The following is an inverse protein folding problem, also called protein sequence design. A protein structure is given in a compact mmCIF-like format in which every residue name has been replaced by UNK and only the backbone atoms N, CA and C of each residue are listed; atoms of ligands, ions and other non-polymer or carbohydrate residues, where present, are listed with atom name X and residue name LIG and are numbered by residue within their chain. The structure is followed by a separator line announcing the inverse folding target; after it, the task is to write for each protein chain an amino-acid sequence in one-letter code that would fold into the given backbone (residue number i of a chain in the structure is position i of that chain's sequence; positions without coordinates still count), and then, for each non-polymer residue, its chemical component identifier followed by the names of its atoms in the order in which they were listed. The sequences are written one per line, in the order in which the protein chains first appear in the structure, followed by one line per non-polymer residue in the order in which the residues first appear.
data_IF_667729642892
#
_entry.id   IF_667729642892
#
_cell.length_a   1.000
_cell.length_b   1.000
_cell.length_c   1.000
_cell.angle_alpha   90.00
_cell.angle_beta   90.00
_cell.angle_gamma   90.00
#
_symmetry.space_group_name_H-M   'P 1'
#
loop_
_entity.id
_entity.type
_entity.pdbx_description
1 polymer ?
#
# COMPACT_ATOMS: atom_id res chain seq x y z
N UNK A 1 -10.31 -27.64 -44.83
CA UNK A 1 -10.86 -27.22 -43.87
C UNK A 1 -11.12 -28.06 -42.64
N UNK A 2 -10.60 -27.54 -41.50
CA UNK A 2 -10.84 -28.60 -40.23
C UNK A 2 -12.07 -28.81 -39.85
N UNK A 3 -12.31 -29.97 -39.25
CA UNK A 3 -13.99 -30.53 -38.93
C UNK A 3 -13.83 -29.64 -37.71
N UNK A 4 -14.98 -29.16 -37.86
CA UNK A 4 -14.78 -28.29 -35.91
C UNK A 4 -15.19 -29.92 -34.98
N UNK A 5 -14.54 -29.73 -34.63
CA UNK A 5 -14.57 -31.30 -33.77
C UNK A 5 -13.45 -31.36 -32.61
N UNK A 6 -13.37 -31.62 -31.50
CA UNK A 6 -12.35 -31.90 -30.68
C UNK A 6 -11.45 -32.89 -30.67
N UNK A 7 -9.82 -32.69 -31.05
CA UNK A 7 -9.08 -33.35 -31.13
C UNK A 7 -8.19 -33.33 -30.30
N UNK A 8 -7.42 -35.11 -30.19
CA UNK A 8 -6.46 -35.21 -28.73
C UNK A 8 -5.09 -35.96 -29.79
N UNK A 9 -4.49 -35.92 -28.99
CA UNK A 9 -3.19 -37.19 -29.17
C UNK A 9 -3.10 -38.25 -28.75
N UNK A 10 -3.12 -38.96 -28.99
CA UNK A 10 -3.18 -40.71 -28.49
C UNK A 10 -2.02 -41.25 -28.51
N UNK A 11 -1.37 -41.70 -27.98
CA UNK A 11 -0.22 -42.56 -27.56
C UNK A 11 -1.10 -44.12 -27.27
N UNK A 12 -0.37 -45.26 -28.39
CA UNK A 12 -0.22 -46.69 -27.86
C UNK A 12 0.59 -47.16 -27.30
N UNK A 13 0.24 -48.35 -26.37
CA UNK A 13 1.76 -48.75 -25.66
C UNK A 13 0.95 -50.41 -25.55
N UNK A 14 2.18 -51.39 -25.94
CA UNK A 14 1.53 -52.25 -25.53
C UNK A 14 3.09 -53.61 -25.05
N UNK A 15 2.52 -53.71 -24.02
CA UNK A 15 4.28 -54.40 -22.58
C UNK A 15 5.28 -53.33 -22.51
N UNK A 16 5.02 -51.91 -22.43
CA UNK A 16 5.54 -50.71 -21.76
C UNK A 16 6.51 -50.27 -23.62
N UNK A 17 6.65 -50.95 -24.67
CA UNK A 17 6.68 -50.52 -26.22
C UNK A 17 5.86 -49.89 -26.67
N UNK A 18 5.95 -48.63 -27.41
CA UNK A 18 4.92 -47.71 -27.75
C UNK A 18 4.90 -47.92 -29.10
N UNK A 19 3.92 -48.45 -29.38
CA UNK A 19 3.11 -48.64 -30.98
C UNK A 19 3.08 -47.98 -31.99
N UNK A 20 2.44 -46.50 -30.67
CA UNK A 20 1.99 -45.66 -31.95
C UNK A 20 2.56 -43.92 -30.98
N UNK A 21 3.59 -43.60 -31.22
CA UNK A 21 3.82 -42.25 -30.47
C UNK A 21 2.84 -40.76 -30.37
N UNK A 22 2.30 -40.85 -31.40
CA UNK A 22 1.61 -39.49 -31.55
C UNK A 22 0.15 -39.65 -32.85
N UNK A 23 -0.62 -40.32 -32.68
CA UNK A 23 -1.69 -40.22 -32.97
C UNK A 23 -2.89 -39.02 -32.95
N UNK A 24 -3.03 -38.27 -34.10
CA UNK A 24 -4.50 -37.27 -34.15
C UNK A 24 -5.68 -38.36 -33.86
N UNK A 25 -6.52 -38.20 -33.33
CA UNK A 25 -7.84 -38.51 -33.32
C UNK A 25 -8.82 -37.77 -32.84
N UNK A 26 -10.40 -38.58 -33.19
CA UNK A 26 -11.32 -37.27 -32.76
C UNK A 26 -11.88 -37.58 -31.24
N UNK A 27 -11.53 -36.41 -30.26
CA UNK A 27 -11.70 -37.36 -28.80
C UNK A 27 -13.09 -37.46 -28.71
N UNK A 28 -14.53 -36.89 -29.33
CA UNK A 28 -15.80 -37.28 -28.98
C UNK A 28 -16.31 -38.46 -29.24
N UNK A 29 -15.12 -39.32 -29.73
CA UNK A 29 -15.66 -41.27 -29.66
C UNK A 29 -15.16 -41.69 -28.13
N UNK A 30 -14.05 -40.95 -27.66
CA UNK A 30 -13.62 -41.47 -26.38
C UNK A 30 -14.34 -41.13 -25.45
N UNK A 31 -14.69 -39.44 -25.25
CA UNK A 31 -15.32 -39.22 -24.45
C UNK A 31 -16.21 -37.91 -24.70
N UNK A 32 -17.55 -38.34 -25.25
CA UNK A 32 -18.02 -37.16 -25.59
C UNK A 32 -18.59 -36.18 -24.58
N UNK A 33 -18.97 -36.05 -23.58
CA UNK A 33 -19.42 -35.38 -22.36
C UNK A 33 -17.83 -34.32 -22.54
N UNK A 34 -16.73 -34.29 -22.02
CA UNK A 34 -15.95 -33.29 -22.45
C UNK A 34 -15.34 -33.26 -23.49
N UNK A 35 -15.79 -33.37 -24.36
CA UNK A 35 -15.69 -33.33 -26.81
C UNK A 35 -16.67 -32.48 -26.24
N UNK A 36 -18.03 -32.42 -25.84
CA UNK A 36 -19.05 -31.62 -25.87
C UNK A 36 -18.96 -30.24 -24.62
N UNK A 37 -18.27 -30.10 -23.79
CA UNK A 37 -17.68 -28.79 -23.60
C UNK A 37 -17.35 -28.35 -23.91
N UNK A 38 -15.46 -29.02 -24.77
CA UNK A 38 -14.52 -28.17 -25.22
C UNK A 38 -14.96 -27.46 -26.57
N UNK A 39 -16.35 -28.05 -27.28
CA UNK A 39 -16.46 -28.31 -28.32
C UNK A 39 -17.41 -26.37 -28.12
N UNK A 40 -18.43 -26.40 -26.86
CA UNK A 40 -19.24 -25.03 -26.99
C UNK A 40 -17.91 -23.91 -26.47
N UNK A 41 -17.36 -24.12 -25.58
CA UNK A 41 -16.27 -23.41 -24.98
C UNK A 41 -15.18 -22.69 -26.22
N UNK A 42 -14.35 -23.75 -26.96
CA UNK A 42 -13.95 -23.41 -28.24
C UNK A 42 -14.96 -22.77 -29.08
N UNK A 43 -15.71 -23.34 -30.03
CA UNK A 43 -16.55 -23.10 -30.90
C UNK A 43 -17.50 -21.66 -30.44
N UNK A 44 -18.08 -21.87 -29.83
CA UNK A 44 -19.52 -21.06 -29.49
C UNK A 44 -19.34 -20.02 -28.48
N UNK A 45 -18.35 -19.70 -27.08
CA UNK A 45 -18.15 -19.11 -26.21
C UNK A 45 -16.40 -17.85 -26.87
N UNK A 46 -15.77 -18.70 -27.34
CA UNK A 46 -14.21 -18.23 -27.87
C UNK A 46 -15.17 -17.86 -29.49
N UNK A 47 -15.71 -18.13 -29.95
CA UNK A 47 -16.22 -18.53 -31.39
C UNK A 47 -15.34 -18.77 -32.11
N UNK A 48 -15.02 -19.54 -32.72
CA UNK A 48 -13.63 -20.32 -33.36
C UNK A 48 -14.16 -21.02 -34.01
N UNK A 49 -16.02 -21.19 -34.04
CA UNK A 49 -16.96 -21.82 -35.25
C UNK A 49 -16.80 -20.63 -36.71
N UNK A 50 -16.83 -21.80 -37.50
CA UNK A 50 -17.13 -21.36 -38.84
C UNK A 50 -18.37 -21.04 -39.14
N UNK A 51 -19.47 -20.56 -39.37
CA UNK A 51 -20.88 -20.55 -39.92
C UNK A 51 -21.11 -19.13 -40.75
N UNK A 52 -22.15 -19.09 -41.31
CA UNK A 52 -22.96 -18.43 -42.32
C UNK A 52 -23.72 -17.47 -41.16
N UNK A 53 -24.53 -18.14 -40.49
CA UNK A 53 -25.87 -18.11 -39.17
C UNK A 53 -25.52 -16.59 -38.95
N UNK A 54 -27.09 -16.07 -38.63
CA UNK A 54 -26.73 -14.87 -37.93
C UNK A 54 -26.42 -14.84 -36.76
N UNK A 55 -26.79 -15.46 -35.94
CA UNK A 55 -26.50 -15.70 -34.07
C UNK A 55 -24.98 -15.40 -34.26
N UNK A 56 -24.08 -15.63 -34.69
CA UNK A 56 -22.53 -15.52 -34.31
C UNK A 56 -21.74 -14.12 -34.57
N UNK A 57 -22.61 -13.53 -35.54
CA UNK A 57 -21.97 -12.00 -35.75
C UNK A 57 -22.91 -11.17 -34.69
N UNK A 58 -24.21 -11.47 -34.71
CA UNK A 58 -24.96 -10.91 -33.39
C UNK A 58 -24.59 -11.14 -31.68
N UNK A 59 -23.78 -12.28 -31.34
CA UNK A 59 -23.63 -12.78 -30.39
C UNK A 59 -21.85 -11.85 -30.05
N UNK A 60 -21.11 -12.11 -31.68
CA UNK A 60 -20.05 -11.17 -31.39
C UNK A 60 -20.34 -9.62 -30.94
N UNK A 61 -21.20 -9.19 -31.39
CA UNK A 61 -21.04 -7.68 -31.59
C UNK A 61 -21.80 -7.03 -30.09
N UNK A 62 -22.60 -8.18 -29.74
CA UNK A 62 -23.10 -7.89 -27.90
C UNK A 62 -21.93 -7.84 -27.17
N UNK A 63 -21.03 -9.08 -26.98
CA UNK A 63 -19.83 -8.91 -26.86
C UNK A 63 -18.83 -8.02 -26.69
N UNK A 64 -18.46 -7.32 -27.35
CA UNK A 64 -18.33 -6.49 -28.23
C UNK A 64 -18.53 -4.60 -27.35
N UNK A 65 -20.05 -4.84 -27.90
CA UNK A 65 -20.54 -3.93 -27.07
C UNK A 65 -20.66 -4.14 -25.47
N UNK A 66 -20.41 -4.66 -24.94
CA UNK A 66 -20.45 -4.82 -23.36
C UNK A 66 -19.02 -4.69 -22.83
N UNK A 67 -17.70 -4.94 -23.53
CA UNK A 67 -16.57 -4.36 -23.61
C UNK A 67 -16.31 -3.15 -23.60
N UNK A 68 -17.13 -2.50 -24.91
CA UNK A 68 -16.54 -1.05 -25.01
C UNK A 68 -17.80 -0.36 -23.91
N UNK A 69 -18.35 -0.74 -23.18
CA UNK A 69 -19.30 0.08 -22.37
C UNK A 69 -18.20 -0.06 -21.15
N UNK A 70 -18.04 -1.28 -21.01
CA UNK A 70 -16.93 -1.62 -19.86
C UNK A 70 -15.86 -0.60 -20.03
N UNK A 71 -15.26 -0.26 -20.74
CA UNK A 71 -14.03 0.27 -20.81
C UNK A 71 -14.65 1.62 -21.27
N UNK A 72 -15.63 2.49 -21.35
CA UNK A 72 -16.05 3.77 -20.92
C UNK A 72 -16.85 4.06 -19.49
N UNK A 73 -16.96 2.99 -18.98
CA UNK A 73 -17.60 3.12 -17.27
C UNK A 73 -16.23 3.00 -16.92
N UNK A 74 -15.20 2.67 -17.08
CA UNK A 74 -13.68 2.17 -16.31
C UNK A 74 -13.77 0.95 -15.69
N UNK A 75 -14.57 0.45 -16.03
CA UNK A 75 -14.91 -0.68 -15.22
C UNK A 75 -14.32 -2.12 -16.00
N UNK A 76 -13.49 -2.41 -16.33
CA UNK A 76 -12.71 -3.36 -18.12
C UNK A 76 -13.05 -4.87 -16.63
N UNK A 77 -13.20 -5.54 -16.93
CA UNK A 77 -12.94 -7.20 -16.94
C UNK A 77 -14.24 -7.66 -16.04
N UNK A 78 -15.23 -6.65 -15.89
CA UNK A 78 -16.26 -7.13 -14.74
C UNK A 78 -17.51 -7.74 -15.34
N UNK A 79 -17.73 -7.62 -16.48
CA UNK A 79 -19.24 -8.00 -17.07
C UNK A 79 -19.05 -9.05 -18.12
N UNK A 80 -17.71 -9.27 -18.33
CA UNK A 80 -17.95 -10.92 -19.42
C UNK A 80 -17.65 -11.73 -18.62
N UNK A 81 -18.73 -12.81 -18.64
CA UNK A 81 -18.68 -14.00 -18.15
C UNK A 81 -18.93 -15.32 -18.71
N UNK A 82 -17.52 -15.58 -19.38
CA UNK A 82 -17.55 -16.67 -20.54
C UNK A 82 -18.33 -18.06 -19.87
N UNK A 83 -18.37 -18.25 -18.41
CA UNK A 83 -18.91 -19.53 -18.00
C UNK A 83 -20.43 -19.36 -17.92
N UNK A 84 -21.00 -18.09 -17.59
CA UNK A 84 -22.58 -18.22 -17.82
C UNK A 84 -22.94 -18.28 -19.34
N UNK A 85 -21.94 -17.75 -20.55
CA UNK A 85 -22.43 -17.90 -21.78
C UNK A 85 -22.11 -19.27 -22.35
N UNK A 86 -21.38 -19.99 -21.45
CA UNK A 86 -20.74 -21.54 -21.81
C UNK A 86 -22.19 -22.37 -21.39
N UNK A 87 -22.69 -21.70 -19.48
CA UNK A 87 -24.27 -22.55 -18.93
C UNK A 87 -25.59 -22.09 -20.32
N UNK A 88 -25.43 -20.74 -20.69
CA UNK A 88 -26.86 -20.71 -21.70
C UNK A 88 -26.70 -21.61 -22.81
N UNK A 89 -25.12 -21.49 -23.45
CA UNK A 89 -25.38 -22.88 -24.50
C UNK A 89 -25.59 -24.23 -24.16
N UNK A 90 -24.71 -24.52 -23.20
CA UNK A 90 -24.79 -26.20 -22.64
C UNK A 90 -26.32 -26.12 -22.45
N UNK A 91 -27.00 -25.46 -21.71
CA UNK A 91 -28.81 -25.56 -21.62
C UNK A 91 -29.80 -25.95 -23.07
N UNK A 92 -29.30 -25.35 -24.02
CA UNK A 92 -29.87 -25.16 -25.02
C UNK A 92 -29.32 -26.28 -26.28
N UNK A 93 -28.12 -26.72 -26.15
CA UNK A 93 -27.43 -27.75 -26.83
C UNK A 93 -28.13 -29.23 -26.57
N UNK A 94 -28.53 -29.72 -27.10
CA UNK A 94 -28.72 -31.59 -26.88
C UNK A 94 -27.00 -32.17 -26.56
N UNK A 95 -27.15 -32.95 -24.96
CA UNK A 95 -26.19 -33.94 -24.91
C UNK A 95 -25.35 -34.37 -25.51
N UNK A 96 -25.87 -34.72 -26.54
CA UNK A 96 -25.62 -35.72 -27.69
C UNK A 96 -24.49 -34.86 -29.16
N UNK A 97 -24.70 -33.82 -28.78
CA UNK A 97 -24.08 -32.89 -29.94
C UNK A 97 -22.32 -32.46 -29.39
N UNK A 98 -21.57 -32.58 -30.32
CA UNK A 98 -20.29 -33.15 -29.60
C UNK A 98 -19.04 -32.20 -30.86
N UNK A 99 -19.86 -32.42 -32.04
CA UNK A 99 -19.33 -31.68 -33.63
C UNK A 99 -20.08 -30.75 -34.29
N UNK A 100 -19.39 -29.97 -34.75
CA UNK A 100 -19.92 -29.26 -35.92
C UNK A 100 -21.10 -30.16 -36.93
N UNK A 101 -21.13 -30.70 -37.50
CA UNK A 101 -21.68 -31.85 -38.19
C UNK A 101 -22.75 -31.49 -37.63
N UNK A 102 -23.27 -32.24 -36.45
CA UNK A 102 -24.16 -32.97 -35.66
C UNK A 102 -24.68 -31.18 -34.96
N UNK A 103 -24.04 -30.58 -34.65
CA UNK A 103 -23.90 -29.05 -34.66
C UNK A 103 -25.38 -28.13 -35.61
N UNK A 104 -24.82 -28.43 -36.74
CA UNK A 104 -25.47 -27.74 -38.24
C UNK A 104 -26.64 -28.10 -38.03
N UNK A 105 -26.62 -29.61 -38.15
CA UNK A 105 -27.78 -30.62 -38.84
C UNK A 105 -29.03 -30.02 -37.21
N UNK A 106 -28.78 -30.24 -35.99
CA UNK A 106 -29.50 -29.78 -35.15
C UNK A 106 -29.87 -28.25 -35.26
N UNK A 107 -28.93 -27.22 -35.53
CA UNK A 107 -29.21 -25.96 -35.34
C UNK A 107 -30.29 -25.53 -36.60
N UNK A 108 -30.07 -26.18 -37.55
CA UNK A 108 -31.20 -25.75 -38.53
C UNK A 108 -32.69 -26.12 -38.30
N UNK A 109 -32.83 -27.65 -37.50
CA UNK A 109 -33.92 -27.74 -37.04
C UNK A 109 -34.86 -27.19 -35.77
N UNK A 110 -33.90 -26.67 -34.58
CA UNK A 110 -33.75 -25.52 -33.54
C UNK A 110 -34.23 -24.10 -33.88
N UNK A 111 -33.91 -23.82 -34.79
CA UNK A 111 -34.01 -22.33 -35.82
C UNK A 111 -35.44 -22.01 -36.50
N UNK A 112 -35.78 -23.42 -36.91
CA UNK A 112 -37.13 -23.46 -37.35
C UNK A 112 -38.50 -23.50 -36.39
N UNK A 113 -38.01 -23.94 -35.41
CA UNK A 113 -39.35 -23.78 -34.35
C UNK A 113 -38.67 -22.64 -33.30
N UNK A 114 -37.84 -21.98 -33.08
CA UNK A 114 -37.47 -20.80 -32.54
C UNK A 114 -35.99 -19.84 -33.30
N UNK A 115 -36.12 -19.13 -34.09
CA UNK A 115 -35.23 -18.32 -35.31
C UNK A 115 -33.68 -17.58 -34.10
N UNK A 116 -34.54 -17.55 -32.69
CA UNK A 116 -33.33 -17.28 -31.90
C UNK A 116 -32.76 -18.10 -30.77
N UNK A 117 -32.71 -19.68 -31.07
CA UNK A 117 -32.58 -20.46 -30.01
C UNK A 117 -30.91 -19.88 -29.49
N UNK A 118 -30.40 -19.31 -30.77
CA UNK A 118 -28.45 -19.09 -30.38
C UNK A 118 -28.36 -17.63 -30.19
N UNK A 119 -29.47 -16.83 -30.14
CA UNK A 119 -29.17 -15.54 -29.76
C UNK A 119 -28.90 -15.42 -28.42
N UNK A 120 -28.01 -14.83 -27.64
CA UNK A 120 -27.47 -14.18 -26.57
C UNK A 120 -28.39 -12.82 -26.57
N UNK A 121 -28.56 -12.38 -25.60
CA UNK A 121 -29.26 -11.61 -24.64
C UNK A 121 -28.72 -10.75 -23.99
N UNK A 122 -28.31 -9.42 -23.37
CA UNK A 122 -27.16 -8.96 -22.65
C UNK A 122 -27.11 -9.42 -21.49
N UNK A 123 -28.49 -10.39 -21.08
CA UNK A 123 -28.60 -10.88 -19.06
C UNK A 123 -27.74 -12.41 -19.63
N UNK A 124 -27.73 -12.85 -21.13
CA UNK A 124 -27.07 -13.82 -21.05
C UNK A 124 -25.35 -13.93 -21.11
N UNK A 125 -24.98 -13.08 -20.99
CA UNK A 125 -23.38 -12.28 -21.20
C UNK A 125 -23.14 -11.75 -19.74
N UNK A 126 -23.59 -10.44 -19.36
CA UNK A 126 -23.56 -10.06 -18.56
C UNK A 126 -23.55 -10.86 -17.01
N UNK A 127 -22.72 -10.88 -16.36
CA UNK A 127 -23.13 -12.02 -14.82
C UNK A 127 -24.15 -11.47 -14.09
N UNK A 128 -24.80 -12.04 -13.52
CA UNK A 128 -25.81 -11.61 -12.49
C UNK A 128 -24.96 -10.71 -12.01
N UNK A 129 -24.98 -9.70 -11.85
CA UNK A 129 -23.97 -8.92 -11.34
C UNK A 129 -22.67 -9.17 -10.16
N UNK A 130 -21.66 -9.68 -10.46
CA UNK A 130 -21.03 -9.21 -9.60
C UNK A 130 -20.56 -7.89 -9.84
N UNK A 131 -21.80 -7.17 -8.42
CA UNK A 131 -21.33 -6.55 -7.82
C UNK A 131 -20.36 -7.57 -6.76
N UNK A 132 -19.04 -6.64 -6.98
CA UNK A 132 -18.08 -7.88 -6.70
C UNK A 132 -18.49 -8.20 -5.47
N UNK A 133 -18.74 -9.49 -4.98
CA UNK A 133 -19.02 -9.69 -3.84
C UNK A 133 -18.42 -9.00 -2.44
N UNK A 134 -19.53 -8.07 -2.02
CA UNK A 134 -18.85 -6.87 -1.56
C UNK A 134 -18.19 -7.24 0.00
N UNK A 135 -18.15 -8.11 0.14
CA UNK A 135 -17.13 -8.78 1.10
C UNK A 135 -16.10 -9.29 0.53
N UNK A 136 -16.08 -9.55 -0.84
CA UNK A 136 -14.75 -10.17 -1.49
C UNK A 136 -13.86 -9.13 -2.24
N UNK A 137 -14.57 -7.88 -2.61
CA UNK A 137 -14.09 -6.75 -3.12
C UNK A 137 -14.90 -5.64 -2.67
N UNK A 138 -14.47 -4.87 -1.30
CA UNK A 138 -15.05 -4.00 -0.90
C UNK A 138 -14.63 -2.88 -1.43
N UNK A 139 -15.66 -2.17 -1.43
CA UNK A 139 -15.69 -0.67 -1.94
C UNK A 139 -14.71 0.46 -1.12
N UNK A 140 -14.46 0.50 0.58
CA UNK A 140 -13.90 0.94 1.37
C UNK A 140 -12.98 -0.16 2.18
N UNK A 141 -12.15 0.16 2.78
CA UNK A 141 -11.63 -0.05 3.90
C UNK A 141 -11.49 0.65 4.93
N UNK A 142 -11.51 -0.12 6.08
CA UNK A 142 -11.25 0.92 7.74
C UNK A 142 -9.81 0.95 8.00
N UNK A 143 -9.70 2.04 8.10
CA UNK A 143 -8.11 3.14 8.46
C UNK A 143 -8.07 3.71 9.51
N UNK A 144 -7.84 3.74 10.88
CA UNK A 144 -7.94 3.76 12.26
C UNK A 144 -9.82 4.29 12.23
N UNK A 145 -10.43 3.52 11.77
CA UNK A 145 -11.83 3.58 12.18
C UNK A 145 -12.56 4.23 10.59
N UNK A 146 -11.86 4.79 9.99
CA UNK A 146 -12.26 5.64 8.68
C UNK A 146 -12.02 4.85 7.18
N UNK A 147 -13.30 5.03 6.65
CA UNK A 147 -13.80 4.36 5.43
C UNK A 147 -13.00 4.94 4.57
N UNK A 148 -11.55 4.22 3.78
CA UNK A 148 -11.00 4.76 3.00
C UNK A 148 -11.58 4.18 1.62
N UNK A 149 -11.75 4.17 0.92
CA UNK A 149 -12.16 4.25 -0.71
C UNK A 149 -11.13 3.30 -1.22
N UNK A 150 -11.60 2.21 -1.77
CA UNK A 150 -10.12 1.42 -2.97
C UNK A 150 -11.01 1.00 -4.34
N UNK A 151 -9.80 1.47 -5.25
CA UNK A 151 -10.03 1.42 -5.96
C UNK A 151 -9.21 -0.10 -7.08
N UNK A 152 -9.94 -0.85 -7.71
CA UNK A 152 -9.45 -1.79 -8.66
C UNK A 152 -8.74 -1.97 -9.97
N UNK A 153 -7.92 -2.29 -10.59
CA UNK A 153 -7.41 -2.49 -11.76
C UNK A 153 -7.19 -4.15 -11.97
N UNK A 154 -7.93 -4.84 -13.15
CA UNK A 154 -7.10 -5.74 -13.86
C UNK A 154 -6.32 -5.81 -14.65
N UNK A 155 -5.32 -5.77 -14.95
CA UNK A 155 -4.91 -4.89 -16.01
C UNK A 155 -3.37 -5.88 -15.89
N UNK A 156 -3.18 -6.74 -16.09
CA UNK A 156 -1.64 -7.43 -16.16
C UNK A 156 -0.46 -6.19 -16.70
N UNK A 157 0.98 -6.24 -15.83
CA UNK A 157 1.61 -5.22 -16.48
C UNK A 157 1.77 -3.84 -16.43
N UNK A 158 0.27 -3.48 -15.72
CA UNK A 158 -0.07 -1.71 -15.55
C UNK A 158 0.20 -1.61 -14.08
N UNK A 159 1.16 -0.40 -13.73
CA UNK A 159 1.36 -0.24 -12.45
C UNK A 159 0.70 0.05 -11.42
N UNK A 160 -0.53 0.59 -11.46
CA UNK A 160 -1.95 0.58 -10.81
C UNK A 160 -2.44 -0.84 -10.85
N UNK A 161 -1.88 -2.29 -11.37
CA UNK A 161 -2.74 -3.16 -11.53
C UNK A 161 -3.33 -4.13 -9.88
N UNK A 162 -4.26 -4.89 -9.77
CA UNK A 162 -4.97 -5.17 -8.48
C UNK A 162 -5.40 -3.96 -7.81
N UNK A 163 -5.58 -3.79 -6.45
CA UNK A 163 -6.11 -2.77 -5.87
C UNK A 163 -5.64 -1.78 -5.12
N UNK A 164 -5.97 -0.57 -5.24
CA UNK A 164 -5.53 0.63 -4.85
C UNK A 164 -6.04 1.43 -3.84
N UNK A 165 -5.64 1.33 -2.31
CA UNK A 165 -6.13 2.26 -1.25
C UNK A 165 -6.28 3.72 -1.48
N UNK A 166 -7.38 4.53 -1.44
CA UNK A 166 -7.26 6.28 -1.62
C UNK A 166 -6.71 6.43 0.12
N UNK A 167 -5.63 6.87 0.11
CA UNK A 167 -6.01 7.54 1.57
C UNK A 167 -5.31 8.62 1.97
N UNK A 168 -6.30 9.17 2.70
CA UNK A 168 -5.85 10.86 2.99
C UNK A 168 -4.99 10.54 3.80
N UNK A 169 -4.08 12.05 3.87
CA UNK A 169 -2.79 11.90 4.25
C UNK A 169 -2.59 12.41 5.62
N UNK A 170 -3.55 12.64 6.12
CA UNK A 170 -3.81 12.73 7.59
C UNK A 170 -3.82 10.98 8.39
N UNK A 171 -3.99 10.34 7.77
CA UNK A 171 -4.30 8.30 8.29
C UNK A 171 -2.72 7.90 7.74
N UNK A 172 -1.70 8.69 7.03
CA UNK A 172 -1.04 7.62 6.16
C UNK A 172 0.34 7.37 7.57
N UNK A 173 0.39 8.42 8.36
CA UNK A 173 0.96 7.12 10.08
C UNK A 173 -0.17 6.33 10.85
N UNK A 174 -0.79 6.14 10.61
CA UNK A 174 -2.35 5.17 11.08
C UNK A 174 -2.08 3.84 10.68
N UNK A 175 -2.11 3.80 9.13
CA UNK A 175 -2.62 2.80 8.54
C UNK A 175 -1.48 1.52 9.39
N UNK A 176 -1.63 0.83 9.46
CA UNK A 176 -0.72 -0.73 9.97
C UNK A 176 -0.33 -1.14 9.08
N UNK A 177 0.95 -1.64 9.15
CA UNK A 177 1.24 -2.72 8.05
C UNK A 177 0.53 -3.60 7.64
N UNK A 178 0.50 -4.59 8.63
CA UNK A 178 -0.09 -5.88 8.84
C UNK A 178 -2.14 -5.72 8.18
N UNK A 179 -2.49 -3.99 8.48
CA UNK A 179 -4.04 -3.90 7.90
C UNK A 179 -3.39 -4.06 6.49
N UNK A 180 -2.70 -3.36 5.90
CA UNK A 180 -2.61 -3.26 4.69
C UNK A 180 -1.88 -4.85 3.67
N UNK A 181 -1.56 -5.51 4.53
CA UNK A 181 -0.69 -6.51 3.97
C UNK A 181 -1.42 -7.98 3.68
N UNK A 182 -2.78 -7.78 4.32
CA UNK A 182 -3.52 -9.04 3.54
C UNK A 182 -4.46 -8.77 2.62
N UNK A 183 -4.44 -7.67 1.85
CA UNK A 183 -5.19 -7.06 0.40
C UNK A 183 -6.47 -7.04 0.85
N UNK A 184 -7.34 -7.38 0.28
CA UNK A 184 -9.09 -7.54 0.03
C UNK A 184 -8.93 -9.33 0.04
N UNK A 185 -10.32 -9.50 0.21
CA UNK A 185 -10.85 -11.42 0.44
C UNK A 185 -10.57 -11.83 -0.92
N UNK A 186 -11.10 -11.02 -2.14
CA UNK A 186 -10.64 -11.24 -3.26
C UNK A 186 -9.40 -11.55 -4.00
N UNK A 187 -8.19 -10.82 -3.39
CA UNK A 187 -6.97 -11.23 -3.59
C UNK A 187 -5.85 -12.16 -2.82
N UNK A 188 -6.71 -12.31 -1.81
CA UNK A 188 -5.50 -12.93 -0.79
C UNK A 188 -5.54 -14.26 -0.78
N UNK A 189 -6.17 -15.47 -1.32
CA UNK A 189 -5.96 -16.64 -2.10
C UNK A 189 -4.99 -17.04 -2.78
N UNK A 190 -4.81 -15.95 -4.07
CA UNK A 190 -3.80 -16.00 -4.53
C UNK A 190 -2.73 -15.29 -4.11
N UNK A 191 -2.64 -14.16 -3.25
CA UNK A 191 -1.21 -13.45 -2.64
C UNK A 191 -0.66 -14.94 -1.64
N UNK A 192 -1.11 -15.90 -0.93
CA UNK A 192 -0.92 -17.32 -0.48
C UNK A 192 -0.35 -18.05 -1.00
N UNK A 193 -0.84 -18.05 -1.81
CA UNK A 193 -0.69 -19.22 -2.93
C UNK A 193 1.02 -18.78 -3.75
N UNK A 194 0.94 -17.69 -3.91
CA UNK A 194 2.14 -16.84 -4.38
C UNK A 194 2.95 -17.09 -3.38
N UNK A 195 2.87 -16.81 -2.27
CA UNK A 195 4.06 -17.00 -1.41
C UNK A 195 4.25 -17.89 -0.63
N UNK A 196 3.84 -19.40 -1.13
CA UNK A 196 3.91 -20.39 -0.32
C UNK A 196 4.45 -21.05 -1.74
N UNK A 197 4.39 -20.53 -3.20
CA UNK A 197 5.44 -21.10 -4.11
C UNK A 197 6.83 -20.54 -3.88
N UNK A 198 7.28 -19.40 -3.21
CA UNK A 198 8.51 -18.71 -3.21
C UNK A 198 9.43 -19.80 -1.67
N UNK A 199 8.80 -20.17 -1.18
CA UNK A 199 9.34 -21.25 -0.48
C UNK A 199 10.41 -22.24 -1.08
N UNK A 200 11.27 -23.02 -0.51
CA UNK A 200 12.39 -23.71 -0.59
C UNK A 200 11.47 -24.76 -0.89
N UNK A 201 11.84 -25.86 -1.86
CA UNK A 201 11.28 -26.91 -2.10
C UNK A 201 11.15 -28.01 -1.07
N UNK A 202 12.00 -28.06 0.09
CA UNK A 202 11.78 -28.98 1.09
C UNK A 202 11.09 -28.72 2.39
N UNK A 203 10.69 -27.29 1.94
CA UNK A 203 9.46 -26.57 2.97
C UNK A 203 8.39 -26.74 2.57
N UNK A 204 8.60 -26.22 1.11
CA UNK A 204 6.81 -26.15 0.07
C UNK A 204 6.72 -27.92 0.05
N UNK A 205 7.46 -29.15 0.04
CA UNK A 205 6.63 -30.23 -0.12
C UNK A 205 5.37 -30.81 0.96
N UNK A 206 6.17 -30.64 2.10
CA UNK A 206 4.54 -30.72 2.96
C UNK A 206 3.48 -30.12 2.88
N UNK A 207 3.56 -28.91 1.98
CA UNK A 207 2.06 -28.08 1.80
C UNK A 207 1.24 -28.46 0.62
N UNK A 208 2.00 -29.17 -0.14
CA UNK A 208 1.18 -29.69 -1.73
C UNK A 208 -0.06 -30.83 -1.23
N UNK A 209 -1.11 -30.22 -1.53
CA UNK A 209 -1.78 -29.55 -2.39
C UNK A 209 -1.88 -28.09 -1.54
N UNK A 210 -1.14 -26.92 -2.06
CA UNK A 210 -1.04 -25.56 -2.23
C UNK A 210 -2.29 -24.84 -1.53
N UNK A 211 -3.20 -25.35 -2.36
CA UNK A 211 -5.03 -24.57 -2.70
C UNK A 211 -5.37 -25.37 -1.55
N UNK A 212 -5.17 -26.57 -0.67
CA UNK A 212 -6.12 -26.96 0.40
C UNK A 212 -5.43 -26.34 1.37
N UNK A 213 -4.23 -26.11 1.72
CA UNK A 213 -3.28 -25.39 2.62
C UNK A 213 -3.34 -23.99 3.10
N UNK A 214 -3.88 -23.47 1.75
CA UNK A 214 -4.65 -21.92 1.74
C UNK A 214 -5.71 -22.23 2.03
N UNK A 215 -6.69 -23.13 1.83
CA UNK A 215 -8.31 -22.82 2.29
C UNK A 215 -8.41 -23.55 3.84
N UNK A 216 -7.44 -24.19 4.56
CA UNK A 216 -7.43 -24.82 5.91
C UNK A 216 -6.41 -23.61 6.80
N UNK A 217 -5.33 -22.78 5.93
CA UNK A 217 -4.84 -21.84 6.71
C UNK A 217 -6.10 -20.32 6.96
N UNK A 218 -7.21 -19.97 5.77
CA UNK A 218 -7.71 -18.96 5.62
C UNK A 218 -8.85 -19.26 6.83
N UNK A 219 -9.27 -20.86 7.14
CA UNK A 219 -10.49 -20.86 8.16
C UNK A 219 -9.81 -20.62 9.44
N UNK A 220 -8.87 -20.49 9.59
CA UNK A 220 -8.46 -19.98 11.27
C UNK A 220 -7.64 -18.68 11.26
N UNK A 221 -7.50 -18.16 9.96
CA UNK A 221 -6.60 -17.12 10.38
C UNK A 221 -7.03 -15.42 10.34
N UNK A 222 -7.16 -14.86 11.26
CA UNK A 222 -7.48 -13.46 11.67
C UNK A 222 -6.72 -12.47 10.79
N UNK A 223 -7.76 -11.69 9.28
CA UNK A 223 -6.84 -11.04 8.75
C UNK A 223 -6.79 -9.53 9.80
N UNK A 224 -5.38 -8.92 9.20
CA UNK A 224 -5.32 -7.82 9.54
C UNK A 224 -4.77 -7.25 11.34
N UNK A 225 -4.79 -8.59 11.87
CA UNK A 225 -4.22 -8.34 13.39
C UNK A 225 -2.85 -8.39 13.58
N UNK A 226 -1.92 -9.33 12.78
CA UNK A 226 -0.78 -9.40 12.57
C UNK A 226 0.00 -9.90 11.30
N UNK A 227 0.96 -8.78 10.74
CA UNK A 227 1.44 -9.08 9.72
C UNK A 227 1.35 -10.69 8.74
N UNK A 228 0.85 -11.02 7.45
CA UNK A 228 0.53 -12.22 6.95
C UNK A 228 1.53 -13.12 7.09
N UNK A 229 2.69 -13.08 6.34
CA UNK A 229 3.79 -13.90 6.63
C UNK A 229 4.27 -14.64 8.05
N UNK A 230 4.42 -13.76 8.72
CA UNK A 230 4.67 -13.91 10.27
C UNK A 230 3.02 -14.75 10.86
N UNK A 231 1.68 -14.63 10.45
CA UNK A 231 0.58 -15.83 10.39
C UNK A 231 1.13 -16.66 9.84
N UNK A 232 1.02 -16.71 8.59
CA UNK A 232 1.37 -17.70 8.08
C UNK A 232 2.76 -18.31 8.55
N UNK A 233 3.63 -18.36 8.97
CA UNK A 233 4.66 -19.20 9.34
C UNK A 233 4.43 -19.80 10.68
N UNK A 234 3.71 -18.96 11.34
CA UNK A 234 3.54 -19.54 12.81
C UNK A 234 2.17 -21.19 12.24
N UNK A 235 1.65 -20.64 11.68
CA UNK A 235 0.42 -21.90 10.85
C UNK A 235 1.52 -22.83 10.34
N UNK A 236 2.46 -22.79 9.68
CA UNK A 236 2.95 -23.89 8.63
C UNK A 236 3.91 -24.62 10.14
N UNK A 237 4.59 -24.00 10.90
CA UNK A 237 5.43 -24.47 11.84
C UNK A 237 4.26 -25.38 12.85
N UNK A 238 3.30 -24.69 12.90
CA UNK A 238 1.98 -26.31 13.98
C UNK A 238 1.72 -27.16 13.16
N UNK A 239 1.23 -26.67 11.41
CA UNK A 239 1.06 -27.80 11.13
C UNK A 239 2.11 -29.00 10.60
N UNK A 240 3.39 -28.51 10.50
CA UNK A 240 5.02 -29.19 9.80
C UNK A 240 5.79 -29.65 11.09
N UNK A 241 5.77 -28.81 11.71
CA UNK A 241 7.06 -28.79 12.69
C UNK A 241 8.38 -27.96 12.54
N UNK A 242 8.14 -27.30 11.19
CA UNK A 242 9.11 -26.92 10.44
C UNK A 242 8.87 -25.15 11.01
N UNK A 243 9.86 -24.78 11.03
CA UNK A 243 10.22 -23.28 11.64
C UNK A 243 10.71 -22.27 9.96
N UNK A 244 10.03 -21.29 9.77
CA UNK A 244 10.27 -20.32 8.02
C UNK A 244 10.70 -19.00 8.78
N UNK A 245 11.85 -18.84 8.81
CA UNK A 245 12.69 -17.68 8.94
C UNK A 245 11.91 -16.16 7.98
N UNK A 246 11.96 -15.47 8.48
CA UNK A 246 11.54 -13.82 7.99
C UNK A 246 12.34 -14.23 6.53
N UNK A 247 13.34 -14.27 6.22
CA UNK A 247 14.78 -14.76 4.71
C UNK A 247 14.45 -15.79 3.88
N UNK A 248 13.49 -16.49 4.56
CA UNK A 248 12.96 -17.72 3.43
C UNK A 248 11.86 -17.31 2.61
N UNK A 249 11.23 -15.88 3.07
CA UNK A 249 10.11 -15.30 1.87
C UNK A 249 11.05 -14.17 1.01
N UNK A 250 11.67 -15.30 0.12
CA UNK A 250 12.66 -14.62 -1.07
C UNK A 250 12.06 -14.94 -2.33
N UNK A 251 12.13 -14.16 -2.83
CA UNK A 251 11.53 -13.50 -4.13
C UNK A 251 10.65 -12.49 -4.24
N UNK A 252 10.03 -12.68 -5.98
CA UNK A 252 9.26 -11.44 -6.56
C UNK A 252 8.07 -12.28 -6.43
N UNK A 253 6.89 -11.58 -6.57
CA UNK A 253 5.43 -11.96 -6.96
C UNK A 253 4.91 -10.93 -7.75
N UNK A 254 3.74 -10.97 -8.22
CA UNK A 254 3.48 -10.24 -9.65
C UNK A 254 2.78 -9.07 -8.56
N UNK A 255 2.99 -7.68 -9.02
CA UNK A 255 2.42 -6.47 -8.26
C UNK A 255 1.72 -6.29 -7.77
N UNK A 256 0.50 -6.82 -8.40
CA UNK A 256 -0.99 -7.01 -8.21
C UNK A 256 -1.55 -7.18 -6.88
N UNK A 257 -0.48 -8.37 -6.64
CA UNK A 257 -0.68 -8.69 -4.89
C UNK A 257 -0.44 -8.26 -4.04
N UNK A 258 0.22 -6.98 -3.90
CA UNK A 258 0.93 -5.85 -2.85
C UNK A 258 -0.32 -4.95 -3.07
N UNK A 259 -0.56 -4.05 -1.75
CA UNK A 259 -1.32 -3.31 -1.33
C UNK A 259 -0.77 -1.87 -2.41
N UNK A 260 -1.46 -1.49 -3.55
CA UNK A 260 -1.01 -0.09 -4.01
C UNK A 260 -1.91 1.08 -2.75
N UNK A 261 -1.05 2.45 -2.89
CA UNK A 261 -1.19 3.16 -2.44
C UNK A 261 -1.59 4.78 -2.76
N UNK A 262 -2.66 5.56 -2.73
CA UNK A 262 -2.63 6.64 -3.61
C UNK A 262 -3.12 7.46 -2.29
N UNK A 263 -2.33 8.47 -2.03
CA UNK A 263 -2.15 9.35 -0.81
C UNK A 263 -2.98 10.50 -1.06
N UNK A 264 -3.97 10.77 -0.53
CA UNK A 264 -4.45 12.13 -1.32
C UNK A 264 -4.89 13.18 0.13
N UNK A 265 -4.84 14.33 -0.66
CA UNK A 265 -5.29 15.90 0.42
C UNK A 265 -6.56 15.87 0.77
N UNK A 266 -7.62 16.51 1.46
CA UNK A 266 -8.71 17.09 2.04
C UNK A 266 -9.72 17.64 0.67
N UNK A 267 -9.15 17.90 -0.28
CA UNK A 267 -9.28 18.15 -2.08
C UNK A 267 -9.38 16.98 -2.70
N UNK A 268 -8.94 15.75 -2.48
CA UNK A 268 -9.14 14.49 -3.29
C UNK A 268 -8.16 14.51 -4.20
N UNK A 269 -7.17 15.50 -4.36
CA UNK A 269 -6.05 15.44 -5.16
C UNK A 269 -4.98 14.71 -4.45
N UNK A 270 -4.14 13.54 -5.74
CA UNK A 270 -3.36 12.85 -5.43
C UNK A 270 -1.52 13.39 -5.16
N UNK A 271 -1.45 13.26 -3.63
CA UNK A 271 -0.12 13.76 -3.77
C UNK A 271 1.05 12.67 -3.99
N UNK A 272 1.13 11.39 -4.10
CA UNK A 272 1.81 10.57 -3.96
C UNK A 272 1.30 9.04 -4.16
N UNK A 273 1.73 8.37 -5.40
CA UNK A 273 1.27 6.71 -5.21
C UNK A 273 2.21 6.04 -5.72
N UNK A 274 2.17 4.58 -4.51
CA UNK A 274 3.27 3.53 -4.59
C UNK A 274 2.79 2.25 -4.02
N UNK A 275 3.32 1.24 -4.10
CA UNK A 275 3.10 -0.04 -3.07
C UNK A 275 4.21 0.15 -1.68
N UNK A 276 4.87 0.91 -1.67
CA UNK A 276 6.22 0.97 -0.61
C UNK A 276 5.70 1.91 0.39
N UNK A 277 4.90 1.91 1.82
CA UNK A 277 4.24 2.50 2.66
C UNK A 277 5.32 3.25 3.32
N UNK A 278 6.29 2.56 3.68
CA UNK A 278 7.29 2.94 4.67
C UNK A 278 8.07 4.17 3.32
N UNK A 279 8.15 4.29 1.78
CA UNK A 279 9.17 5.28 1.05
C UNK A 279 7.88 6.66 0.92
N UNK A 280 6.39 6.10 1.22
CA UNK A 280 5.40 7.15 1.39
C UNK A 280 5.23 7.82 2.79
N UNK A 281 5.72 7.05 3.68
CA UNK A 281 5.79 8.07 4.99
C UNK A 281 7.47 8.97 4.75
N UNK A 282 8.43 8.41 4.23
CA UNK A 282 9.54 8.99 4.43
C UNK A 282 9.19 10.32 3.80
N UNK A 283 8.84 10.61 2.50
CA UNK A 283 8.20 11.24 1.43
C UNK A 283 6.85 12.04 2.42
N UNK A 284 6.09 11.55 2.55
CA UNK A 284 5.11 12.73 2.91
C UNK A 284 4.71 12.89 4.74
N UNK A 285 5.39 11.84 5.07
CA UNK A 285 4.94 11.92 6.42
C UNK A 285 5.10 13.09 7.84
N UNK A 286 5.90 14.18 7.37
CA UNK A 286 6.28 15.25 7.84
C UNK A 286 4.90 16.17 7.21
N UNK A 287 4.58 15.91 6.13
CA UNK A 287 3.10 16.63 5.76
C UNK A 287 1.82 16.37 6.50
N UNK A 288 1.92 15.45 6.63
CA UNK A 288 1.06 13.97 7.44
C UNK A 288 0.69 14.59 9.09
N UNK A 289 1.61 14.61 9.55
CA UNK A 289 2.03 15.27 10.60
C UNK A 289 1.43 16.67 11.23
N UNK A 290 2.00 17.44 9.99
CA UNK A 290 0.67 18.72 9.91
C UNK A 290 -0.07 19.03 10.24
N UNK A 291 -0.47 18.45 8.68
CA UNK A 291 -1.79 18.74 8.15
C UNK A 291 -3.12 17.94 8.78
N UNK A 292 -2.85 17.45 10.29
CA UNK A 292 -3.59 16.58 10.91
C UNK A 292 -4.54 17.37 11.28
N UNK A 293 -3.95 18.41 12.08
CA UNK A 293 -5.34 19.40 12.70
C UNK A 293 -6.11 20.18 11.80
N UNK A 294 -5.15 20.52 10.15
CA UNK A 294 -5.57 21.85 9.49
C UNK A 294 -6.98 21.69 9.11
N UNK A 295 -8.09 20.64 8.72
CA UNK A 295 -9.14 20.67 8.22
C UNK A 295 -9.92 22.10 8.19
N UNK A 296 -10.37 23.12 6.93
CA UNK A 296 -11.38 23.86 6.77
C UNK A 296 -12.17 24.58 7.52
N UNK A 297 -13.05 23.34 8.47
CA UNK A 297 -13.97 24.14 9.26
C UNK A 297 -13.63 23.85 10.77
N UNK A 298 -12.24 23.72 11.42
CA UNK A 298 -11.56 23.85 12.53
C UNK A 298 -10.49 24.66 12.77
N UNK A 299 -9.81 25.63 11.78
CA UNK A 299 -8.62 26.45 12.15
C UNK A 299 -8.25 27.40 12.44
N UNK A 300 -9.16 26.89 13.72
CA UNK A 300 -8.98 28.39 15.12
C UNK A 300 -8.38 28.04 15.88
N UNK A 301 -7.63 26.50 16.06
CA UNK A 301 -6.19 26.28 16.73
C UNK A 301 -5.37 26.79 16.62
N UNK A 302 -5.38 26.32 15.36
CA UNK A 302 -3.72 26.44 14.46
C UNK A 302 -3.10 28.05 14.16
N UNK A 303 -2.15 28.27 14.74
CA UNK A 303 -1.27 29.72 14.33
C UNK A 303 -0.48 29.07 13.81
N UNK A 304 0.43 30.74 12.43
CA UNK A 304 1.55 30.64 12.54
C UNK A 304 1.72 32.21 12.74
N UNK A 305 3.87 31.77 12.56
CA UNK A 305 4.41 32.84 12.52
C UNK A 305 4.64 33.55 13.80
N UNK A 306 4.11 33.13 14.87
CA UNK A 306 4.30 32.88 16.37
C UNK A 306 5.66 33.63 16.86
N UNK A 307 6.48 34.51 17.30
CA UNK A 307 7.12 34.68 17.88
C UNK A 307 7.64 35.08 19.14
N UNK A 308 6.39 35.10 20.05
CA UNK A 308 6.60 35.07 21.78
C UNK A 308 5.28 34.23 22.07
N UNK A 309 5.01 33.40 23.41
CA UNK A 309 4.04 33.33 23.87
C UNK A 309 2.68 33.76 24.29
N UNK A 310 1.75 33.59 22.77
CA UNK A 310 0.40 34.42 22.79
C UNK A 310 -0.52 33.69 22.54
N UNK A 311 -0.83 31.94 22.84
CA UNK A 311 -1.67 31.27 22.29
C UNK A 311 -2.18 30.50 23.77
N UNK A 312 -1.61 31.35 24.51
CA UNK A 312 -2.69 30.67 26.15
C UNK A 312 -2.02 29.26 26.77
N UNK A 313 -3.25 28.78 27.23
CA UNK A 313 -2.04 27.31 27.69
C UNK A 313 -2.13 26.29 26.47
N UNK A 314 -1.27 25.54 26.33
CA UNK A 314 -0.89 24.08 25.66
C UNK A 314 -1.27 22.51 26.17
N UNK A 315 -2.83 22.39 25.54
CA UNK A 315 -3.04 21.28 26.50
C UNK A 315 -2.51 20.18 25.78
N UNK A 316 -2.82 19.19 26.96
CA UNK A 316 -2.24 17.41 26.32
C UNK A 316 -2.72 16.82 25.30
N UNK A 317 -4.12 17.33 24.70
CA UNK A 317 -5.24 16.53 23.67
C UNK A 317 -6.12 17.85 23.60
N UNK A 318 -6.14 17.72 22.29
CA UNK A 318 -7.28 18.91 21.75
C UNK A 318 -8.38 17.80 20.84
N UNK A 319 -9.75 17.55 20.86
CA UNK A 319 -10.75 16.94 20.43
C UNK A 319 -10.91 17.94 19.04
N UNK A 320 -11.48 17.77 17.74
CA UNK A 320 -11.59 18.24 16.68
C UNK A 320 -12.60 17.59 16.03
N UNK A 321 -13.15 18.09 14.59
CA UNK A 321 -14.04 17.23 13.70
C UNK A 321 -12.89 17.23 12.11
N UNK A 322 -13.04 16.55 11.69
CA UNK A 322 -13.06 16.51 10.36
C UNK A 322 -13.85 15.26 9.61
N UNK A 323 -14.33 15.59 8.57
CA UNK A 323 -14.70 14.90 7.78
C UNK A 323 -15.85 14.22 8.17
N UNK A 324 -16.30 14.37 9.34
CA UNK A 324 -17.87 14.46 10.36
C UNK A 324 -17.39 13.81 11.37
N UNK A 325 -16.25 13.70 11.55
CA UNK A 325 -15.97 12.14 12.58
C UNK A 325 -15.01 12.94 13.54
N UNK A 326 -15.03 13.16 15.15
CA UNK A 326 -14.67 13.19 16.07
C UNK A 326 -12.92 12.57 15.94
N UNK A 327 -11.96 13.59 16.13
CA UNK A 327 -10.55 13.12 16.06
C UNK A 327 -9.86 14.04 17.58
N UNK A 328 -8.56 13.22 18.01
CA UNK A 328 -7.83 13.77 18.82
C UNK A 328 -6.15 14.24 18.20
N UNK A 329 -6.39 15.27 18.11
CA UNK A 329 -4.94 15.67 17.86
C UNK A 329 -4.07 16.08 19.13
N UNK A 330 -2.85 16.58 18.84
CA UNK A 330 -1.99 16.63 19.92
C UNK A 330 -1.33 17.79 19.63
N UNK A 331 -1.52 19.47 20.03
CA UNK A 331 -0.79 20.41 20.18
C UNK A 331 0.42 20.29 20.10
N UNK A 332 0.93 20.79 19.34
CA UNK A 332 2.77 21.14 18.93
C UNK A 332 3.01 22.59 18.74
N UNK A 333 3.95 23.00 19.32
CA UNK A 333 5.32 23.80 19.11
C UNK A 333 6.24 23.56 17.56
N UNK A 334 5.95 23.55 16.44
CA UNK A 334 6.75 23.53 15.34
C UNK A 334 7.65 24.69 14.71
N UNK A 335 9.25 24.22 14.98
CA UNK A 335 9.75 25.53 14.61
C UNK A 335 10.25 25.89 13.11
N UNK A 336 9.84 26.79 12.68
CA UNK A 336 10.11 27.46 11.49
C UNK A 336 11.10 28.08 10.96
N UNK A 337 12.23 27.79 11.93
CA UNK A 337 13.48 28.31 11.92
C UNK A 337 13.52 30.13 12.57
N UNK A 338 12.61 31.14 11.82
CA UNK A 338 12.35 32.29 12.81
C UNK A 338 11.26 32.38 13.20
N UNK A 339 10.35 31.80 13.46
CA UNK A 339 9.40 31.96 13.99
C UNK A 339 8.87 30.16 14.70
N UNK A 340 7.27 30.37 15.17
CA UNK A 340 6.81 28.96 15.52
C UNK A 340 5.70 28.72 15.42
N UNK A 341 4.95 27.93 14.86
CA UNK A 341 3.40 27.29 14.39
C UNK A 341 2.88 26.83 15.68
N UNK A 342 1.65 27.21 15.93
CA UNK A 342 0.91 25.92 16.97
C UNK A 342 0.02 24.98 15.96
N UNK A 343 0.37 23.33 16.12
CA UNK A 343 0.00 22.65 14.99
C UNK A 343 -0.87 21.49 15.85
N UNK A 344 -1.97 21.06 15.46
CA UNK A 344 -2.01 19.62 16.12
C UNK A 344 -1.32 18.70 15.37
N UNK A 345 -0.75 17.88 16.07
CA UNK A 345 -0.33 16.61 15.53
C UNK A 345 -0.92 15.14 15.70
N UNK A 346 -0.86 14.10 15.13
CA UNK A 346 -1.34 12.90 15.12
C UNK A 346 -0.55 12.25 16.52
N UNK A 347 0.36 12.03 16.94
CA UNK A 347 1.00 11.50 18.01
C UNK A 347 1.42 12.46 19.57
N UNK A 348 1.05 11.57 20.52
CA UNK A 348 1.70 12.35 21.70
C UNK A 348 3.15 12.52 21.60
N UNK A 349 4.16 11.90 20.89
CA UNK A 349 5.45 11.64 20.99
C UNK A 349 5.71 12.84 20.16
N UNK A 350 5.23 13.12 18.48
CA UNK A 350 5.98 13.59 17.75
C UNK A 350 5.09 15.05 18.53
N UNK A 351 4.28 15.07 18.93
CA UNK A 351 3.74 16.15 19.68
C UNK A 351 4.79 17.31 20.64
N UNK A 352 5.31 15.97 21.56
CA UNK A 352 6.46 16.41 22.36
C UNK A 352 7.50 16.94 21.86
N UNK A 353 8.41 16.10 21.08
CA UNK A 353 9.47 16.11 20.12
C UNK A 353 9.30 17.88 19.43
N UNK A 354 8.27 18.09 18.91
CA UNK A 354 8.23 19.09 18.27
C UNK A 354 7.96 20.60 19.31
N UNK A 355 7.05 20.41 19.88
CA UNK A 355 7.15 21.21 21.24
C UNK A 355 8.09 21.26 22.00
N UNK A 356 8.95 20.63 22.05
CA UNK A 356 10.36 21.19 22.81
C UNK A 356 11.22 21.69 22.05
N UNK A 357 11.30 21.56 20.51
CA UNK A 357 12.07 22.82 19.75
C UNK A 357 11.67 23.82 19.59
N UNK A 358 10.18 23.62 19.59
CA UNK A 358 9.47 25.27 19.69
C UNK A 358 9.74 25.72 20.62
N UNK A 359 9.83 25.36 21.77
CA UNK A 359 10.29 26.36 23.03
C UNK A 359 11.30 26.60 22.73
N UNK A 360 12.59 25.58 22.64
CA UNK A 360 13.51 26.27 21.95
C UNK A 360 13.90 27.64 21.19
N UNK A 361 13.17 27.10 19.97
CA UNK A 361 13.19 28.92 19.46
C UNK A 361 12.49 29.93 19.79
N UNK A 362 11.07 29.73 20.29
CA UNK A 362 10.68 30.81 21.05
C UNK A 362 11.74 31.68 22.53
N UNK A 363 12.41 30.87 23.18
CA UNK A 363 13.06 30.75 24.08
C UNK A 363 14.34 31.91 23.70
N UNK A 364 14.71 31.31 21.94
CA UNK A 364 15.94 31.70 21.22
C UNK A 364 15.27 33.46 21.08
N UNK A 365 14.14 33.80 20.33
CA UNK A 365 14.01 34.95 20.03
C UNK A 365 13.45 35.90 21.35
N UNK A 366 13.00 34.79 22.29
CA UNK A 366 12.72 36.29 23.74
C UNK A 366 14.50 36.64 24.44
N UNK A 367 15.23 35.75 24.29
CA UNK A 367 16.71 35.81 24.53
C UNK A 367 17.89 36.27 23.64
N UNK A 368 17.56 37.12 22.20
CA UNK A 368 17.98 37.51 21.23
C UNK A 368 19.08 38.04 21.52
N UNK A 369 19.37 39.05 22.09
CA UNK A 369 20.08 39.29 23.00
C UNK A 369 21.12 38.91 23.36
N UNK A 370 21.13 37.75 23.92
CA UNK A 370 21.95 36.87 24.59
C UNK A 370 22.83 36.19 23.34
N UNK A 371 22.29 35.84 22.37
CA UNK A 371 22.44 35.02 21.08
C UNK A 371 23.42 35.91 20.44
N UNK A 372 22.66 36.72 19.93
CA UNK A 372 23.55 38.13 19.51
C UNK A 372 25.33 38.47 20.25
N UNK A 373 25.14 38.15 21.50
CA UNK A 373 26.11 38.51 22.12
C UNK A 373 27.07 37.07 21.71
N UNK A 374 26.74 35.90 22.00
CA UNK A 374 27.38 34.15 21.76
C UNK A 374 27.42 34.37 20.53
N UNK A 375 26.59 34.45 19.39
CA UNK A 375 27.23 34.96 18.22
C UNK A 375 28.75 35.71 17.85
N UNK A 376 28.81 37.06 18.46
CA UNK A 376 29.33 37.37 18.49
C UNK A 376 30.89 37.39 18.89
N UNK A 377 30.67 36.39 20.05
CA UNK A 377 31.85 35.38 20.58
C UNK A 377 32.15 34.46 19.95
N UNK A 378 31.51 33.53 19.69
CA UNK A 378 32.19 32.72 19.04
C UNK A 378 32.53 32.89 17.62
N UNK A 379 32.64 34.20 16.77
CA UNK A 379 32.81 34.36 16.00
C UNK A 379 34.62 35.20 16.29
N UNK A 380 35.09 35.37 17.12
CA UNK A 380 36.13 35.79 17.74
C UNK A 380 37.29 34.53 18.49
N UNK A 381 36.16 32.86 17.90
CA UNK A 381 36.52 31.70 18.56
C UNK A 381 37.96 30.99 17.20
N UNK A 382 38.90 32.07 17.05
CA UNK A 382 39.78 31.51 15.88
C UNK A 382 41.00 30.31 15.76
N UNK A 383 41.05 30.45 17.30
CA UNK A 383 41.96 28.69 17.90
C UNK A 383 41.23 27.33 17.80
N UNK A 384 39.69 27.62 17.65
CA UNK A 384 38.85 26.37 17.48
C UNK A 384 38.47 25.95 15.88
N UNK A 385 38.30 27.18 15.80
CA UNK A 385 38.30 26.99 14.04
C UNK A 385 39.39 26.58 13.18
N UNK A 386 40.60 27.23 13.37
CA UNK A 386 41.53 26.60 13.13
C UNK A 386 42.00 25.08 13.43
N UNK A 387 41.66 24.45 14.22
CA UNK A 387 41.41 22.79 14.65
C UNK A 387 40.62 21.93 14.12
N UNK A 388 39.34 22.84 13.71
CA UNK A 388 38.28 22.16 12.97
C UNK A 388 38.71 22.06 11.37
N UNK A 389 39.59 23.03 10.73
CA UNK A 389 39.33 22.63 9.53
C UNK A 389 39.38 21.95 8.59
N UNK A 390 39.84 20.45 8.99
CA UNK A 390 39.60 19.37 8.47
C UNK A 390 38.24 18.74 7.85
N UNK A 391 37.07 19.45 9.04
CA UNK A 391 35.84 18.75 9.15
C UNK A 391 34.92 19.33 8.28
N UNK A 392 35.01 20.84 8.51
CA UNK A 392 34.01 22.13 7.67
C UNK A 392 34.63 23.23 7.70
N UNK A 393 34.17 24.59 7.05
CA UNK A 393 34.01 25.82 7.02
C UNK A 393 34.07 26.72 8.93
N UNK A 394 34.35 27.72 8.91
CA UNK A 394 33.84 28.34 10.39
C UNK A 394 33.04 28.48 10.79
N UNK A 395 32.01 28.79 9.55
CA UNK A 395 30.33 29.11 9.17
C UNK A 395 29.73 27.93 10.16
N UNK A 396 29.77 26.48 9.70
CA UNK A 396 29.41 25.44 9.97
C UNK A 396 29.69 24.96 11.32
N UNK A 397 30.96 25.38 11.78
CA UNK A 397 31.43 25.28 13.12
C UNK A 397 30.14 26.00 14.28
N UNK A 398 30.35 27.34 13.95
CA UNK A 398 29.91 28.87 14.67
C UNK A 398 28.00 27.97 14.39
N UNK A 399 27.33 27.70 13.36
CA UNK A 399 26.13 27.22 13.87
C UNK A 399 26.03 25.86 14.13
N UNK A 400 26.43 25.44 14.40
CA UNK A 400 26.72 23.76 15.23
C UNK A 400 26.98 24.21 16.81
N UNK A 401 27.54 25.05 16.92
CA UNK A 401 27.63 25.22 18.43
C UNK A 401 27.00 26.09 19.16
N UNK A 402 26.04 27.24 18.14
CA UNK A 402 24.65 27.84 18.55
C UNK A 402 23.51 27.25 18.62
N UNK A 403 23.66 25.85 17.63
CA UNK A 403 22.46 25.11 18.04
C UNK A 403 22.36 23.97 19.22
N UNK A 404 24.13 23.77 19.19
CA UNK A 404 23.67 23.05 20.69
C UNK A 404 24.23 23.55 21.97
N UNK A 405 24.63 24.83 21.78
CA UNK A 405 24.52 25.39 23.30
C UNK A 405 22.74 26.20 23.49
N UNK A 406 22.20 26.45 22.53
CA UNK A 406 20.80 26.57 22.05
C UNK A 406 19.90 25.63 23.09
N UNK A 407 19.67 24.05 22.27
CA UNK A 407 19.31 22.85 22.98
C UNK A 407 19.50 22.62 24.30
N UNK A 408 21.32 22.83 25.02
CA UNK A 408 21.36 22.28 25.96
C UNK A 408 21.35 23.41 27.11
N UNK A 409 21.29 24.90 26.63
CA UNK A 409 20.90 25.57 28.13
C UNK A 409 20.03 25.93 28.18
N UNK A 410 18.88 25.85 27.26
CA UNK A 410 18.11 26.62 26.95
C UNK A 410 16.79 25.56 27.49
N UNK A 411 17.04 24.51 27.14
CA UNK A 411 16.17 23.22 27.88
C UNK A 411 16.94 22.26 28.41
N UNK A 412 17.63 21.96 27.98
CA UNK A 412 18.62 20.70 28.52
C UNK A 412 17.56 19.81 28.74
N UNK A 413 17.60 19.12 30.13
CA UNK A 413 16.77 17.91 30.33
C UNK A 413 15.56 18.14 31.58
N UNK A 414 15.23 19.74 31.68
CA UNK A 414 13.65 20.15 32.35
C UNK A 414 12.64 19.97 31.20
N UNK A 415 11.93 19.73 32.22
CA UNK A 415 10.40 19.84 31.11
C UNK A 415 10.30 20.81 30.72
N UNK A 416 9.29 20.74 29.45
CA UNK A 416 8.66 21.45 28.06
C UNK A 416 7.68 22.09 29.02
N UNK A 417 8.11 23.30 28.85
CA UNK A 417 6.86 24.14 29.09
C UNK A 417 5.52 23.89 28.66
N UNK A 418 4.55 24.02 29.18
CA UNK A 418 2.61 24.04 28.49
C UNK A 418 1.84 25.36 28.69
N UNK A 419 2.60 26.43 29.62
CA UNK A 419 2.05 27.32 29.92
C UNK A 419 3.05 28.67 30.24
N UNK A 420 2.14 29.73 29.98
CA UNK A 420 3.20 31.08 30.04
C UNK A 420 4.05 31.45 31.17
N UNK A 421 3.00 30.75 32.17
CA UNK A 421 4.04 31.21 33.50
C UNK A 421 5.59 30.35 33.71
N UNK A 422 5.37 28.98 33.24
CA UNK A 422 6.40 27.99 33.28
C UNK A 422 7.35 28.27 32.08
N UNK A 423 7.44 28.84 30.86
CA UNK A 423 7.95 28.92 29.44
C UNK A 423 8.87 30.60 30.58
N UNK A 424 8.58 31.68 30.85
CA UNK A 424 8.74 32.82 31.58
C UNK A 424 9.95 31.90 32.59
N UNK A 425 9.22 31.23 33.39
CA UNK A 425 10.61 30.49 34.82
C UNK A 425 11.59 29.53 33.68
N UNK A 426 11.61 29.62 32.54
CA UNK A 426 12.45 28.12 31.94
C UNK A 426 13.73 29.80 31.22
N UNK A 427 12.66 30.82 31.08
CA UNK A 427 13.84 32.21 30.29
C UNK A 427 14.40 32.33 31.69
N UNK A 428 14.35 32.90 32.85
CA UNK A 428 14.69 33.00 33.36
C UNK A 428 16.07 32.17 33.96
N UNK A 429 15.40 30.79 34.17
CA UNK A 429 16.36 30.05 34.47
C UNK A 429 17.59 29.79 33.18
N UNK A 430 17.30 29.48 31.80
CA UNK A 430 18.30 29.61 30.46
C UNK A 430 18.98 30.68 30.75
N UNK A 431 18.94 32.18 30.92
CA UNK A 431 19.61 33.19 30.77
C UNK A 431 20.75 33.20 31.58
N UNK A 432 21.23 32.70 32.59
CA UNK A 432 22.73 32.49 33.39
C UNK A 432 23.15 31.34 32.22
N UNK A 433 22.55 30.23 32.13
CA UNK A 433 23.23 28.55 31.64
C UNK A 433 23.72 28.90 30.25
N UNK A 434 23.21 30.08 29.56
CA UNK A 434 24.07 30.18 28.47
C UNK A 434 25.67 30.33 28.12
N UNK A 435 25.72 31.14 29.08
CA UNK A 435 27.15 31.67 29.35
C UNK A 435 28.12 30.37 30.08
N UNK A 436 27.70 29.66 30.61
CA UNK A 436 28.07 28.12 31.10
C UNK A 436 27.94 27.15 30.34
N UNK A 437 27.10 26.91 29.47
CA UNK A 437 27.20 25.93 28.47
C UNK A 437 28.50 26.02 27.54
N UNK A 438 28.27 27.58 27.04
CA UNK A 438 29.08 27.96 26.28
C UNK A 438 30.44 27.64 26.36
N UNK A 439 31.00 28.13 27.51
CA UNK A 439 32.53 27.68 27.97
C UNK A 439 32.75 25.66 28.36
N UNK A 440 31.78 25.28 28.62
CA UNK A 440 32.18 23.51 28.70
C UNK A 440 31.95 23.39 27.14
N UNK A 441 31.06 23.72 26.42
CA UNK A 441 30.98 23.12 25.16
C UNK A 441 32.47 23.54 24.20
N UNK A 442 32.66 24.91 24.48
CA UNK A 442 34.30 25.11 24.09
C UNK A 442 34.88 24.43 24.16
N UNK A 443 35.37 24.09 25.57
CA UNK A 443 36.31 23.55 26.10
C UNK A 443 36.17 21.60 25.68
N UNK A 444 35.40 21.25 25.68
CA UNK A 444 34.96 19.83 25.31
C UNK A 444 35.21 19.80 23.79
N UNK A 445 34.40 20.76 23.04
CA UNK A 445 34.95 20.45 21.84
C UNK A 445 36.58 20.60 21.21
N UNK A 446 37.23 21.49 21.95
CA UNK A 446 38.50 21.77 22.06
C UNK A 446 39.55 20.44 22.06
N UNK A 447 39.02 19.78 23.20
CA UNK A 447 39.12 18.67 23.77
C UNK A 447 39.29 17.55 22.79
N UNK A 448 37.83 17.49 21.76
CA UNK A 448 37.88 16.11 21.22
C UNK A 448 39.12 16.36 19.70
N UNK A 449 38.80 17.88 19.32
CA UNK A 449 39.39 17.86 18.13
C UNK A 449 41.04 17.63 18.32
N UNK A 450 41.47 18.06 19.57
CA UNK A 450 43.30 17.46 19.52
C UNK A 450 43.19 16.04 19.89
N UNK A 451 42.56 15.20 20.65
CA UNK A 451 42.12 13.67 20.96
C UNK A 451 42.32 13.30 19.48
N UNK A 452 41.05 14.28 18.64
CA UNK A 452 41.35 13.90 16.96
C UNK A 452 42.48 13.94 16.30
N UNK A 453 43.87 15.17 16.80
CA UNK A 453 44.53 15.23 16.02
C UNK A 453 45.31 14.27 16.25
N UNK A 454 45.73 13.75 17.31
CA UNK A 454 46.64 12.85 18.09
C UNK A 454 46.55 11.52 17.23
N UNK A 455 44.91 11.21 17.45
CA UNK A 455 45.06 9.97 16.64
C UNK A 455 44.85 9.76 15.26
N UNK A 456 44.96 10.68 14.29
CA UNK A 456 45.03 11.13 12.68
C UNK A 456 46.85 10.87 12.84
N UNK A 457 47.43 11.64 13.40
CA UNK A 457 48.91 11.68 13.29
C UNK A 457 49.73 9.96 13.84
N UNK A 458 48.78 9.21 14.57
CA UNK A 458 49.29 7.88 14.94
C UNK A 458 48.47 6.95 13.91
N UNK A 459 47.76 7.17 13.29
CA UNK A 459 47.43 6.33 12.11
C UNK A 459 48.14 6.88 10.79
N UNK A 460 48.57 7.93 10.65
CA UNK A 460 49.09 8.07 9.63
C UNK A 460 50.92 7.81 10.11
#
# INVERSE_FOLDING_TARGET
KEGARVVAFERVSLYGITLVARRKIHYGSIDPELSRELFIRGALVAGEYDTQAKWLPHNRALVQEIEDLEHKARKSGVWLDEERIFRVFDARIPADIHNGAAFEKWRQQAEQANPKVLFLQREDILGEGLGADHTLFPETMLVDGVACKLKYRFEPGHALDGVTLQLPLYLLNRIEVAQADWLVPGLIREKLTALLKLLPKDKRRPLIPLPDTVTAFLSVAKPGEQVLTQTLAAYIRKKTGTDIHPDEWSGEFSAHLKMNFSVIDDSGQELACGRDLAALRQQLGGAARITYGGGAEDSEFERTGLVEWSFGDLPEQVKFKRGGRELVGYPALVDNGGSVDLRLLDTADAATGETRRGVVRLLRIALAAQFKQLDKDLSRETALALKFRNFGSVDVLREALINAIATRALMGDDDTPRKLKEFDKQKERAKPRVAVVKQALLRDVAEILDLHAQVTARLN
#
